data_IF_241771084196
#
_entry.id   IF_241771084196
#
_cell.length_a   1.000
_cell.length_b   1.000
_cell.length_c   1.000
_cell.angle_alpha   90.00
_cell.angle_beta   90.00
_cell.angle_gamma   90.00
#
_symmetry.space_group_name_H-M   'P 1'
#
loop_
_entity.id
_entity.type
_entity.pdbx_description
1 polymer ?
#
# COMPACT_ATOMS: atom_id res chain seq x y z
N UNK A 1 4.81 -12.91 -3.91
CA UNK A 1 3.55 -12.29 -2.98
C UNK A 1 3.01 -11.71 -4.20
N UNK A 2 1.56 -11.30 -4.44
CA UNK A 2 1.40 -10.31 -5.23
C UNK A 2 1.44 -8.98 -4.88
N UNK A 3 1.61 -8.23 -5.74
CA UNK A 3 1.50 -6.42 -4.90
C UNK A 3 0.86 -5.66 -6.03
N UNK A 4 0.33 -4.30 -5.36
CA UNK A 4 -0.29 -3.43 -6.09
C UNK A 4 0.30 -2.14 -5.48
N UNK A 5 0.90 -1.12 -6.34
CA UNK A 5 1.58 -0.04 -6.42
C UNK A 5 -0.20 1.04 -6.33
N UNK A 6 -0.01 1.65 -4.57
CA UNK A 6 -0.90 2.93 -4.79
C UNK A 6 0.20 4.01 -4.22
N UNK A 7 -0.85 4.95 -4.01
CA UNK A 7 -0.27 6.59 -3.34
C UNK A 7 -0.17 6.03 -2.07
N UNK A 8 1.26 6.67 -1.75
CA UNK A 8 1.87 6.42 -0.42
C UNK A 8 0.67 6.68 0.72
N UNK A 9 0.22 7.99 0.86
CA UNK A 9 -0.91 8.26 1.56
C UNK A 9 -1.89 7.12 2.14
N UNK A 10 -2.72 6.88 0.79
CA UNK A 10 -3.75 5.47 0.84
C UNK A 10 -3.02 4.36 1.56
N UNK A 11 -2.04 3.69 1.85
CA UNK A 11 -1.52 2.99 2.30
C UNK A 11 -1.41 3.35 3.86
N UNK A 12 -1.18 4.43 4.23
CA UNK A 12 -1.04 4.84 5.55
C UNK A 12 -2.40 5.05 6.00
N UNK A 13 -3.27 5.32 5.19
CA UNK A 13 -4.92 5.29 5.42
C UNK A 13 -5.28 3.95 6.08
N UNK A 14 -4.77 2.34 5.02
CA UNK A 14 -5.02 1.53 5.50
C UNK A 14 -4.41 1.05 6.48
N UNK A 15 -3.00 1.21 6.97
CA UNK A 15 -2.00 1.13 8.13
C UNK A 15 -3.08 1.80 9.41
N UNK A 16 -3.46 2.93 9.15
CA UNK A 16 -4.09 3.04 10.33
C UNK A 16 -5.99 2.87 10.54
N UNK A 17 -6.12 1.88 9.99
CA UNK A 17 -7.67 1.52 9.36
C UNK A 17 -8.38 2.00 9.11
N UNK A 18 -8.17 3.67 8.53
CA UNK A 18 -9.03 4.33 8.08
C UNK A 18 -9.80 4.30 6.45
N UNK A 19 -8.95 3.32 5.59
CA UNK A 19 -9.15 2.92 4.33
C UNK A 19 -9.09 1.52 4.41
N UNK A 20 -10.40 0.90 4.12
CA UNK A 20 -11.38 -0.43 3.85
C UNK A 20 -11.59 -0.65 2.56
N UNK A 21 -11.31 -0.17 1.55
CA UNK A 21 -11.92 0.43 -0.17
C UNK A 21 -10.39 0.63 -0.73
N UNK A 22 -10.29 -0.57 -1.81
CA UNK A 22 -9.30 0.30 -2.69
C UNK A 22 -10.41 0.22 -4.26
N UNK A 23 -10.24 1.26 -4.75
CA UNK A 23 -10.91 1.51 -5.96
C UNK A 23 -10.19 1.48 -7.29
N UNK A 24 -10.70 0.59 -8.66
CA UNK A 24 -9.95 0.70 -9.54
C UNK A 24 -10.86 0.31 -10.75
N UNK A 25 -10.74 0.78 -12.21
CA UNK A 25 -11.64 0.38 -12.99
C UNK A 25 -11.42 -0.76 -13.87
N UNK A 26 -10.59 -1.75 -13.32
CA UNK A 26 -10.20 -2.81 -13.38
C UNK A 26 -9.94 -3.68 -12.20
N UNK A 27 -10.14 -5.19 -12.67
CA UNK A 27 -10.82 -6.18 -11.43
C UNK A 27 -9.70 -7.60 -11.88
N UNK A 28 -9.25 -8.37 -10.54
CA UNK A 28 -8.38 -9.62 -10.11
C UNK A 28 -9.17 -10.98 -10.12
N UNK A 29 -9.06 -11.91 -10.23
CA UNK A 29 -9.59 -13.41 -9.76
C UNK A 29 -8.75 -13.63 -8.15
N UNK A 30 -7.96 -12.51 -8.35
CA UNK A 30 -6.89 -13.02 -7.12
C UNK A 30 -7.63 -12.67 -5.22
N UNK A 31 -7.35 -13.72 -4.73
CA UNK A 31 -7.76 -13.08 -3.24
C UNK A 31 -6.91 -13.86 -2.22
N UNK A 32 -6.52 -12.78 -1.03
CA UNK A 32 -5.71 -13.11 -0.30
C UNK A 32 -4.59 -12.14 -0.39
N UNK A 33 -3.24 -12.25 0.33
CA UNK A 33 -2.41 -11.66 0.75
C UNK A 33 -1.94 -10.47 -0.72
N UNK A 34 -1.70 -9.23 -0.44
CA UNK A 34 -1.47 -8.26 -1.35
C UNK A 34 -0.51 -7.64 -0.64
N UNK A 35 0.89 -7.56 -1.34
CA UNK A 35 1.86 -6.40 -0.68
C UNK A 35 1.21 -4.99 -1.06
N UNK A 36 1.38 -4.10 -0.51
CA UNK A 36 0.85 -2.59 -0.67
C UNK A 36 2.60 -2.06 -1.08
N UNK A 37 2.81 -1.33 -2.17
CA UNK A 37 3.58 -0.97 -2.56
C UNK A 37 3.92 1.25 -3.00
N UNK A 38 4.57 1.93 -2.01
CA UNK A 38 4.43 3.46 -2.61
C UNK A 38 4.60 3.27 -3.40
N UNK A 39 3.54 4.03 -4.88
CA UNK A 39 4.68 5.07 -5.44
C UNK A 39 5.44 5.97 -5.56
N UNK A 40 6.25 6.42 -6.28
CA UNK A 40 7.43 7.24 -6.24
C UNK A 40 6.93 8.42 -5.78
N UNK A 41 5.36 8.91 -5.97
CA UNK A 41 4.85 10.02 -5.99
C UNK A 41 5.37 10.55 -4.17
N UNK A 42 5.62 11.84 -4.04
CA UNK A 42 6.36 12.49 -2.36
C UNK A 42 5.27 13.24 -2.16
N UNK A 43 4.25 12.42 -1.34
CA UNK A 43 3.04 12.52 -0.60
C UNK A 43 3.44 12.68 0.81
N UNK A 44 3.56 13.86 1.41
CA UNK A 44 4.01 14.56 2.73
C UNK A 44 3.25 13.22 3.65
N UNK A 45 4.10 12.83 4.76
CA UNK A 45 3.61 11.56 5.46
C UNK A 45 3.37 10.72 5.30
N UNK A 46 3.84 10.06 4.10
CA UNK A 46 4.17 9.00 3.36
C UNK A 46 5.38 8.20 2.65
N UNK A 47 5.54 7.05 2.53
CA UNK A 47 7.48 6.84 2.68
C UNK A 47 7.10 6.40 1.16
N UNK A 48 7.34 7.11 -0.14
CA UNK A 48 7.74 6.82 -1.35
C UNK A 48 8.59 5.98 -2.11
N UNK A 49 8.05 5.21 -2.41
CA UNK A 49 8.90 4.02 -3.73
C UNK A 49 9.15 2.45 -2.55
N UNK A 50 8.05 2.68 -1.65
CA UNK A 50 8.45 1.56 -0.58
C UNK A 50 7.27 0.58 -0.56
N UNK A 51 7.32 -0.75 -0.14
CA UNK A 51 6.30 -1.83 0.11
C UNK A 51 6.93 -1.64 1.69
N UNK A 52 5.00 -1.26 2.34
CA UNK A 52 5.02 -1.29 4.14
C UNK A 52 4.28 -1.91 4.80
N UNK A 53 3.33 -2.72 4.07
CA UNK A 53 2.44 -3.55 4.81
C UNK A 53 1.85 -4.17 3.39
N UNK A 54 0.93 -5.39 4.49
CA UNK A 54 0.59 -6.42 3.48
C UNK A 54 -0.99 -6.44 3.98
N UNK A 55 -1.67 -6.22 2.85
CA UNK A 55 -3.65 -6.46 3.24
C UNK A 55 -3.78 -7.79 2.61
N UNK A 56 -5.48 -8.27 3.04
CA UNK A 56 -5.71 -9.21 2.69
C UNK A 56 -6.99 -8.81 1.58
N UNK A 57 -6.82 -9.12 0.05
CA UNK A 57 -7.96 -8.75 -0.52
C UNK A 57 -9.48 -9.82 -0.62
N UNK A 58 -10.22 -9.51 0.33
CA UNK A 58 -11.49 -10.44 0.51
C UNK A 58 -12.66 -10.16 -0.71
N UNK A 59 -12.44 -9.47 -1.28
CA UNK A 59 -13.59 -9.27 -2.53
C UNK A 59 -13.76 -8.24 -2.87
N UNK A 60 -14.42 -8.77 -4.43
CA UNK A 60 -14.08 -7.02 -5.10
C UNK A 60 -15.74 -7.37 -5.82
N UNK A 61 -16.48 -5.80 -5.92
CA UNK A 61 -17.95 -5.68 -6.09
C UNK A 61 -17.54 -4.70 -7.54
N UNK A 62 -18.48 -4.74 -8.13
CA UNK A 62 -18.63 -3.64 -9.51
C UNK A 62 -19.58 -2.62 -9.11
N UNK A 63 -19.55 -1.47 -8.83
CA UNK A 63 -20.26 -0.43 -8.69
C UNK A 63 -20.99 0.14 -9.99
N UNK A 64 -21.73 0.03 -10.61
CA UNK A 64 -21.90 0.51 -12.56
C UNK A 64 -22.42 2.29 -11.80
N UNK A 65 -22.64 2.38 -11.17
CA UNK A 65 -22.83 4.38 -10.93
C UNK A 65 -21.71 4.71 -10.73
N UNK A 66 -20.22 4.74 -9.92
CA UNK A 66 -19.05 5.14 -9.76
C UNK A 66 -17.92 4.40 -11.20
N UNK A 67 -18.90 3.31 -11.89
CA UNK A 67 -18.07 3.13 -13.10
C UNK A 67 -16.70 2.15 -12.31
N UNK A 68 -16.57 1.44 -11.20
CA UNK A 68 -15.43 1.02 -10.31
C UNK A 68 -15.24 -0.03 -9.65
N UNK A 69 -14.58 -0.78 -9.43
CA UNK A 69 -14.35 -1.96 -8.49
C UNK A 69 -14.06 -1.49 -7.26
N UNK A 70 -14.82 -1.95 -6.06
CA UNK A 70 -14.65 -1.71 -5.33
C UNK A 70 -14.03 -3.14 -4.79
N UNK A 71 -12.62 -2.77 -4.09
CA UNK A 71 -11.54 -4.15 -4.05
C UNK A 71 -11.87 -4.08 -2.19
N UNK A 72 -12.45 -4.43 -1.90
CA UNK A 72 -12.74 -4.82 0.21
C UNK A 72 -11.17 -5.20 0.89
N UNK A 73 -10.41 -4.47 1.81
CA UNK A 73 -9.22 -4.85 2.16
C UNK A 73 -9.21 -4.68 3.27
N UNK A 74 -8.49 -5.81 3.90
CA UNK A 74 -8.05 -5.87 5.69
C UNK A 74 -7.22 -5.46 5.68
N UNK A 75 -5.96 -4.88 6.96
CA UNK A 75 -4.85 -5.11 7.28
C UNK A 75 -4.34 -6.19 7.66
N UNK A 76 -3.35 -7.02 7.12
CA UNK A 76 -2.78 -8.37 7.56
C UNK A 76 -1.62 -7.88 8.54
N UNK A 77 -0.46 -7.31 8.18
CA UNK A 77 0.49 -7.55 8.71
C UNK A 77 1.34 -5.72 8.13
N UNK A 78 2.23 -5.22 9.04
CA UNK A 78 3.26 -4.03 8.64
C UNK A 78 4.09 -5.09 8.51
N UNK A 79 5.25 -4.54 7.56
CA UNK A 79 6.11 -4.91 7.24
C UNK A 79 7.87 -4.50 7.40
N UNK A 80 8.51 -4.96 7.26
CA UNK A 80 10.18 -4.14 7.21
C UNK A 80 9.91 -3.42 5.80
N UNK A 81 10.04 -2.09 5.52
CA UNK A 81 10.38 -1.65 4.01
C UNK A 81 10.95 -1.71 3.30
N UNK A 82 10.51 -2.31 2.14
CA UNK A 82 11.47 -2.82 1.05
C UNK A 82 11.29 -1.89 -0.30
N UNK A 83 12.39 -1.51 -0.95
CA UNK A 83 12.51 -0.46 -1.57
C UNK A 83 11.75 -1.61 -3.04
N UNK A 84 10.43 -0.94 -3.40
CA UNK A 84 10.05 -1.46 -4.80
C UNK A 84 9.97 -0.48 -5.77
N UNK A 85 10.24 -0.94 -6.99
CA UNK A 85 9.68 0.22 -8.19
C UNK A 85 8.23 -0.55 -8.47
N UNK A 86 6.91 0.09 -8.18
CA UNK A 86 5.65 0.54 -8.23
C UNK A 86 5.25 -0.12 -9.85
N UNK A 87 4.42 -1.20 -10.56
CA UNK A 87 4.10 -1.71 -11.60
C UNK A 87 2.73 -1.44 -11.85
N UNK A 88 2.59 -1.23 -13.50
CA UNK A 88 1.19 -1.47 -13.43
C UNK A 88 0.45 -2.85 -13.41
N UNK A 89 -1.02 -2.60 -13.00
CA UNK A 89 -1.26 -3.60 -12.12
C UNK A 89 -1.20 -4.66 -11.41
N UNK A 90 -1.37 -6.13 -10.67
CA UNK A 90 -0.76 -6.61 -9.92
C UNK A 90 0.62 -7.51 -10.88
N UNK A 91 1.38 -7.28 -9.92
CA UNK A 91 2.97 -8.21 -10.08
C UNK A 91 3.11 -8.98 -8.90
N UNK A 92 4.77 -9.33 -9.40
CA UNK A 92 5.12 -10.06 -7.93
C UNK A 92 5.99 -9.43 -7.49
N UNK A 93 6.32 -10.07 -5.70
CA UNK A 93 7.49 -9.87 -4.65
C UNK A 93 7.86 -11.12 -4.66
N UNK A 94 9.31 -10.94 -4.00
CA UNK A 94 9.51 -12.34 -3.66
C UNK A 94 9.18 -12.67 -2.11
N UNK A 95 8.33 -13.22 -1.74
CA UNK A 95 7.89 -13.77 -0.43
C UNK A 95 9.36 -13.38 0.56
N UNK A 96 10.68 -13.64 -0.22
CA UNK A 96 11.84 -13.43 0.60
C UNK A 96 12.18 -12.71 1.43
N UNK A 97 11.74 -11.72 0.69
CA UNK A 97 12.19 -10.01 1.14
C UNK A 97 10.92 -9.84 2.14
N UNK A 98 10.19 -10.03 2.13
CA UNK A 98 8.67 -9.93 3.01
C UNK A 98 8.89 -10.26 4.74
N UNK A 99 9.30 -9.60 5.26
CA UNK A 99 9.08 -9.38 6.89
C UNK A 99 8.36 -8.87 7.54
N UNK A 100 7.08 -9.53 8.27
CA UNK A 100 6.02 -8.93 8.82
C UNK A 100 7.21 -8.16 10.76
N UNK A 101 6.58 -6.99 10.71
CA UNK A 101 6.93 -6.38 11.78
C UNK A 101 6.28 -5.86 13.10
N UNK A 102 6.08 -5.86 14.46
CA UNK A 102 5.35 -4.74 15.20
C UNK A 102 5.27 -3.64 14.89
N UNK A 103 4.22 -2.85 15.11
CA UNK A 103 4.07 -1.40 14.92
C UNK A 103 5.04 -0.54 15.48
N UNK A 104 5.54 -1.05 16.53
CA UNK A 104 6.43 -0.20 17.18
C UNK A 104 8.07 -0.57 16.67
N UNK A 105 8.24 -1.34 15.94
CA UNK A 105 9.53 -0.84 14.81
C UNK A 105 9.09 -0.92 13.40
N UNK A 106 7.79 -0.79 12.94
CA UNK A 106 7.34 -0.16 11.58
C UNK A 106 7.63 1.36 11.98
N UNK A 107 6.67 1.67 13.10
CA UNK A 107 7.72 3.28 13.22
C UNK A 107 8.53 3.49 13.44
N UNK A 108 9.39 3.02 13.99
CA UNK A 108 11.28 3.28 13.11
C UNK A 108 11.94 3.03 12.73
N UNK A 109 11.17 1.94 11.60
CA UNK A 109 11.63 1.70 10.15
C UNK A 109 11.02 2.80 9.30
N UNK A 110 10.18 3.35 9.46
CA UNK A 110 9.59 4.21 8.00
C UNK A 110 9.98 5.39 8.59
N UNK A 111 9.78 5.61 9.82
CA UNK A 111 10.14 7.57 9.98
C UNK A 111 11.10 7.87 9.07
N UNK A 112 12.44 7.50 9.49
CA UNK A 112 13.42 8.04 8.44
C UNK A 112 13.47 8.00 6.44
N UNK A 113 12.02 7.41 6.25
CA UNK A 113 11.46 7.18 4.74
C UNK A 113 10.50 8.55 4.56
N UNK A 114 9.69 8.55 5.76
CA UNK A 114 8.28 9.50 5.47
C UNK A 114 8.73 10.98 4.86
N UNK A 115 8.20 11.41 3.70
CA UNK A 115 8.53 12.56 3.26
C UNK A 115 8.03 13.70 4.05
N UNK A 116 9.05 14.99 3.78
CA UNK A 116 8.75 15.83 4.55
C UNK A 116 8.95 16.80 3.54
N UNK A 117 7.90 17.58 2.89
CA UNK A 117 7.98 19.36 2.08
C UNK A 117 9.16 19.85 2.74
N UNK A 118 9.94 20.69 2.04
CA UNK A 118 11.16 21.81 2.44
C UNK A 118 10.21 22.85 2.59
N UNK A 119 9.87 23.14 3.75
CA UNK A 119 9.00 24.78 3.65
C UNK A 119 10.45 25.92 2.43
N UNK A 120 9.25 26.01 1.45
CA UNK A 120 10.02 27.31 0.62
C UNK A 120 10.33 28.55 1.99
N UNK A 121 11.75 29.13 2.11
CA UNK A 121 11.92 30.31 2.43
C UNK A 121 10.95 30.98 1.61
N UNK A 122 9.72 32.00 1.58
CA UNK A 122 9.13 33.03 1.07
C UNK A 122 10.18 33.91 1.45
#
# INVERSE_FOLDING_TARGET
MKALSVRGDYIMDMIAGKKKIEYRTWKTNYRGPLLMCSTTKKVAGAAPGYAICVVNLKSIQYFPFEDLYHWNIELADVIKPIHVKGQLKLFNVDNNLIEPISMKEFESEVRPLIYTPRRKKN
#
